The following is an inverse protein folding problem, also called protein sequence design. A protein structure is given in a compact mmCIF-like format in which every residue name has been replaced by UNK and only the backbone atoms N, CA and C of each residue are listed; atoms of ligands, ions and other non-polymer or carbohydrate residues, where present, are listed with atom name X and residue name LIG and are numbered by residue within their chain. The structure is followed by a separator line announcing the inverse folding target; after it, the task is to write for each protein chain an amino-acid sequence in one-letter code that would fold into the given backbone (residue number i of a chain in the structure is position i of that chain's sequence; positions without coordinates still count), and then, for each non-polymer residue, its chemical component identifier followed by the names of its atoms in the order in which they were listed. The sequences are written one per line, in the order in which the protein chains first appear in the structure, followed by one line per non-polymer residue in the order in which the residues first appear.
data_IF_757700874362
#
_entry.id   IF_757700874362
#
_cell.length_a   1.000
_cell.length_b   1.000
_cell.length_c   1.000
_cell.angle_alpha   90.00
_cell.angle_beta   90.00
_cell.angle_gamma   90.00
#
_symmetry.space_group_name_H-M   'P 1'
#
loop_
_entity.id
_entity.type
_entity.pdbx_description
1 polymer ?
#
# COMPACT_ATOMS: atom_id res chain seq x y z
N UNK A 1 29.08 5.59 -31.36
CA UNK A 1 28.21 6.13 -30.43
C UNK A 1 26.29 5.49 -30.65
N UNK A 2 26.02 4.37 -30.86
CA UNK A 2 24.59 4.24 -31.28
C UNK A 2 23.98 3.56 -29.69
N UNK A 3 24.73 2.81 -29.18
CA UNK A 3 24.20 2.25 -28.00
C UNK A 3 23.54 3.11 -27.23
N UNK A 4 24.19 4.12 -26.15
CA UNK A 4 23.50 4.90 -25.59
C UNK A 4 22.27 5.20 -25.59
N UNK A 5 22.04 5.43 -27.30
CA UNK A 5 20.66 6.73 -27.31
C UNK A 5 20.08 5.18 -27.80
N UNK A 6 19.78 4.07 -27.75
CA UNK A 6 19.00 2.89 -27.84
C UNK A 6 18.40 2.46 -26.19
N UNK A 7 19.52 2.40 -25.34
CA UNK A 7 19.57 2.22 -23.79
C UNK A 7 18.56 3.39 -23.22
N UNK A 8 18.31 4.74 -23.69
CA UNK A 8 17.78 5.79 -23.32
C UNK A 8 16.34 5.28 -24.21
N UNK A 9 16.49 5.21 -25.22
CA UNK A 9 15.29 5.20 -25.54
C UNK A 9 14.11 4.00 -25.12
N UNK A 10 14.81 3.14 -25.14
CA UNK A 10 14.17 2.10 -23.94
C UNK A 10 13.83 2.06 -22.66
N UNK A 11 14.49 2.82 -22.15
CA UNK A 11 14.26 3.15 -20.73
C UNK A 11 13.03 4.25 -20.42
N UNK A 12 13.08 5.31 -21.32
CA UNK A 12 11.98 6.22 -22.11
C UNK A 12 10.62 5.52 -21.76
N UNK A 13 10.81 4.63 -23.05
CA UNK A 13 9.21 3.88 -23.25
C UNK A 13 8.91 2.94 -22.23
N UNK A 14 9.84 2.21 -21.04
CA UNK A 14 9.66 1.66 -19.87
C UNK A 14 8.95 2.62 -19.15
N UNK A 15 9.62 4.31 -18.97
CA UNK A 15 8.43 4.71 -18.01
C UNK A 15 7.24 5.44 -18.30
N UNK A 16 7.19 5.48 -19.98
CA UNK A 16 6.02 6.01 -20.30
C UNK A 16 5.00 4.89 -20.72
N UNK A 17 5.22 3.73 -20.63
CA UNK A 17 4.67 2.04 -20.24
C UNK A 17 3.92 1.91 -18.92
N UNK A 18 5.54 2.05 -17.53
CA UNK A 18 4.74 2.42 -16.57
C UNK A 18 4.22 2.89 -15.79
N UNK A 19 4.02 4.53 -16.24
CA UNK A 19 2.98 5.63 -15.97
C UNK A 19 1.64 5.36 -16.46
N UNK A 20 1.15 4.47 -17.65
CA UNK A 20 0.20 4.14 -18.18
C UNK A 20 -0.49 2.88 -17.28
N UNK A 21 0.21 2.17 -16.83
CA UNK A 21 -0.09 1.06 -15.75
C UNK A 21 -0.24 1.81 -14.94
N UNK A 22 0.30 2.49 -14.14
CA UNK A 22 0.21 2.97 -12.94
C UNK A 22 -0.73 4.02 -12.41
N UNK A 23 -1.04 4.86 -13.75
CA UNK A 23 -2.66 5.27 -13.98
C UNK A 23 -3.92 4.15 -13.54
N UNK A 24 -3.60 3.12 -14.49
CA UNK A 24 -4.86 2.23 -14.29
C UNK A 24 -4.70 1.51 -12.90
N UNK A 25 -3.62 1.15 -12.53
CA UNK A 25 -3.72 0.55 -11.26
C UNK A 25 -4.44 1.51 -10.03
N UNK A 26 -4.37 3.05 -10.45
CA UNK A 26 -4.18 3.87 -9.20
C UNK A 26 -5.70 4.41 -9.40
N UNK A 27 -6.60 3.97 -10.56
CA UNK A 27 -7.63 4.08 -10.77
C UNK A 27 -8.37 2.87 -10.17
N UNK A 28 -7.83 1.75 -10.76
CA UNK A 28 -8.64 0.43 -10.01
C UNK A 28 -8.65 0.66 -8.26
N UNK A 29 -7.14 0.82 -8.18
CA UNK A 29 -6.94 0.56 -6.69
C UNK A 29 -8.43 1.83 -6.05
N UNK A 30 -8.35 3.27 -6.71
CA UNK A 30 -9.28 4.06 -5.83
C UNK A 30 -10.98 3.53 -6.17
N UNK A 31 -10.98 2.32 -7.13
CA UNK A 31 -12.32 2.06 -7.27
C UNK A 31 -12.95 1.15 -6.11
N UNK A 32 -11.52 0.01 -6.17
CA UNK A 32 -11.60 -0.96 -5.15
C UNK A 32 -11.77 -0.19 -3.31
N UNK A 33 -10.92 0.79 -3.24
CA UNK A 33 -11.02 1.75 -1.80
C UNK A 33 -12.75 2.13 -1.96
N UNK A 34 -13.68 2.58 -3.07
CA UNK A 34 -14.32 3.40 -3.05
C UNK A 34 -15.73 2.06 -2.23
N UNK A 35 -15.59 0.55 -2.98
CA UNK A 35 -16.27 -0.36 -2.26
C UNK A 35 -16.15 -0.60 -0.93
N UNK A 36 -14.86 -0.68 -0.58
CA UNK A 36 -14.20 -1.01 0.62
C UNK A 36 -15.07 -0.15 2.04
N UNK A 37 -15.07 1.28 1.62
CA UNK A 37 -15.51 2.47 2.23
C UNK A 37 -16.74 2.82 2.32
N UNK A 38 -17.23 2.24 1.62
CA UNK A 38 -18.74 2.05 1.14
C UNK A 38 -19.80 0.74 2.02
N UNK A 39 -19.08 -0.36 2.08
CA UNK A 39 -19.02 -1.32 2.87
C UNK A 39 -18.53 -1.09 4.86
N UNK A 40 -17.67 -0.42 4.75
CA UNK A 40 -17.26 0.18 5.97
C UNK A 40 -18.60 1.02 6.61
N UNK A 41 -18.72 1.64 5.71
CA UNK A 41 -19.40 3.10 5.71
C UNK A 41 -21.33 2.34 5.91
N UNK A 42 -21.63 1.19 4.99
CA UNK A 42 -22.72 0.68 5.65
C UNK A 42 -23.06 -0.17 6.90
N UNK A 43 -21.97 -0.74 7.11
CA UNK A 43 -21.92 -1.91 8.16
C UNK A 43 -21.58 -0.64 9.65
N UNK A 44 -21.02 0.62 9.38
CA UNK A 44 -21.08 1.37 10.56
C UNK A 44 -22.66 1.71 10.73
N UNK A 45 -23.24 2.45 9.98
CA UNK A 45 -24.64 2.57 9.61
C UNK A 45 -25.24 1.37 10.63
N UNK A 46 -25.30 0.48 9.97
CA UNK A 46 -26.42 -1.15 10.05
C UNK A 46 -25.82 -1.24 11.61
N UNK A 47 -24.45 -0.90 12.15
CA UNK A 47 -24.63 -1.53 13.27
C UNK A 47 -24.75 -0.51 14.20
N UNK A 48 -24.88 0.79 13.72
CA UNK A 48 -25.37 2.32 14.72
C UNK A 48 -26.88 1.69 14.66
N UNK A 49 -27.62 1.46 13.81
CA UNK A 49 -29.21 1.68 13.75
C UNK A 49 -29.65 0.38 14.47
N UNK A 50 -28.67 -1.08 14.21
CA UNK A 50 -29.14 -2.01 15.05
C UNK A 50 -29.00 -1.57 16.84
N UNK A 51 -27.85 -1.15 17.42
CA UNK A 51 -27.46 -0.75 18.67
C UNK A 51 -28.96 -0.02 19.04
N UNK A 52 -28.82 0.99 18.28
CA UNK A 52 -30.29 1.94 18.42
C UNK A 52 -31.62 1.71 18.58
N UNK A 53 -31.75 0.35 17.65
CA UNK A 53 -32.92 -0.41 17.90
C UNK A 53 -33.26 -1.56 19.20
N UNK A 54 -31.95 -1.97 19.17
CA UNK A 54 -31.69 -2.75 20.87
C UNK A 54 -31.97 -1.71 21.84
N UNK A 55 -31.41 -0.75 22.35
CA UNK A 55 -31.61 0.39 23.18
C UNK A 55 -33.47 0.69 23.20
N UNK A 56 -33.64 0.89 21.70
CA UNK A 56 -35.25 1.11 21.76
C UNK A 56 -36.22 0.21 22.87
N UNK A 57 -35.78 -0.99 21.97
CA UNK A 57 -36.61 -2.47 22.31
C UNK A 57 -36.53 -2.38 23.46
N UNK A 58 -35.54 -2.41 24.35
CA UNK A 58 -35.40 -2.86 26.12
C UNK A 58 -35.63 -1.43 26.79
N UNK A 59 -35.80 -0.29 26.28
CA UNK A 59 -36.79 0.54 26.85
C UNK A 59 -38.38 0.42 27.00
N UNK A 60 -38.23 -0.35 25.51
CA UNK A 60 -40.16 -0.77 25.31
C UNK A 60 -40.28 -1.76 26.55
N UNK A 61 -39.32 -3.20 26.42
CA UNK A 61 -39.41 -3.82 27.54
C UNK A 61 -39.81 -3.43 28.97
N UNK A 62 -39.13 -2.38 29.09
CA UNK A 62 -38.49 -2.38 30.33
C UNK A 62 -39.96 -1.65 30.58
N UNK A 63 -40.77 -0.42 30.12
CA UNK A 63 -41.75 0.10 30.23
C UNK A 63 -42.85 -1.22 29.75
N UNK A 64 -42.84 -2.34 29.22
CA UNK A 64 -44.03 -2.92 29.28
C UNK A 64 -44.05 -4.31 30.22
N UNK A 65 -42.91 -4.26 30.85
CA UNK A 65 -43.05 -5.11 31.93
C UNK A 65 -43.23 -4.10 33.50
N UNK A 66 -43.90 -3.13 33.16
CA UNK A 66 -44.28 -1.96 34.38
C UNK A 66 -45.80 -2.92 34.78
N UNK A 67 -45.07 -3.08 36.32
CA UNK A 67 -45.84 -2.93 37.54
C UNK A 67 -45.07 -3.33 38.54
N UNK A 68 -44.09 -4.05 38.73
CA UNK A 68 -42.65 -4.26 39.96
C UNK A 68 -41.67 -3.15 40.63
N UNK A 69 -41.87 -3.73 41.92
CA UNK A 69 -40.55 -3.12 42.80
C UNK A 69 -39.21 -2.97 42.50
N UNK A 70 -38.96 -4.09 41.49
CA UNK A 70 -37.30 -4.61 41.28
C UNK A 70 -36.85 -3.67 39.65
N UNK A 71 -37.34 -2.35 39.73
CA UNK A 71 -36.90 -1.70 38.45
C UNK A 71 -35.36 -1.72 38.24
N UNK A 72 -34.71 -1.50 39.06
CA UNK A 72 -33.16 -1.23 38.76
C UNK A 72 -32.78 -2.49 37.94
N UNK A 73 -32.80 -3.69 38.79
CA UNK A 73 -32.35 -4.60 37.93
C UNK A 73 -32.41 -5.16 37.08
N UNK A 74 -33.93 -4.66 36.30
CA UNK A 74 -33.81 -4.47 34.71
C UNK A 74 -33.12 -3.85 33.82
N UNK A 75 -32.62 -2.70 34.69
CA UNK A 75 -31.96 -1.47 34.01
C UNK A 75 -30.54 -1.75 33.90
N UNK A 76 -30.38 -2.86 34.98
CA UNK A 76 -28.67 -2.86 35.05
C UNK A 76 -28.26 -3.58 34.32
N UNK A 77 -29.22 -5.31 33.89
CA UNK A 77 -28.98 -5.95 33.06
C UNK A 77 -28.69 -5.57 32.17
N UNK A 78 -29.86 -5.18 31.59
CA UNK A 78 -29.91 -4.36 30.29
C UNK A 78 -29.03 -3.60 29.97
N UNK A 79 -28.70 -2.42 30.66
CA UNK A 79 -26.93 -2.01 30.26
C UNK A 79 -26.19 -2.66 30.31
N UNK A 80 -25.81 -3.67 31.46
CA UNK A 80 -24.51 -4.57 31.30
C UNK A 80 -24.83 -5.33 30.06
N UNK A 81 -25.96 -5.60 29.22
CA UNK A 81 -26.07 -6.24 28.26
C UNK A 81 -24.92 -5.65 27.18
N UNK A 82 -26.13 -4.14 26.93
CA UNK A 82 -25.32 -3.00 26.23
C UNK A 82 -24.00 -2.97 26.06
N UNK A 83 -23.61 -3.03 27.45
CA UNK A 83 -22.21 -2.38 28.06
C UNK A 83 -21.24 -3.81 27.22
N UNK A 84 -21.30 -5.20 27.25
CA UNK A 84 -20.91 -6.23 26.63
C UNK A 84 -20.40 -6.21 24.98
N UNK A 85 -22.15 -5.90 24.30
CA UNK A 85 -22.22 -5.49 22.76
C UNK A 85 -21.05 -4.75 22.42
N UNK A 86 -21.12 -3.00 23.11
CA UNK A 86 -20.62 -2.50 22.80
C UNK A 86 -19.33 -2.69 23.03
N UNK A 87 -18.62 -3.29 23.92
CA UNK A 87 -16.94 -3.57 23.97
C UNK A 87 -16.68 -4.71 22.70
N UNK A 88 -17.57 -5.96 22.75
CA UNK A 88 -17.48 -6.34 21.33
C UNK A 88 -17.26 -6.05 20.47
N UNK A 89 -18.20 -5.27 19.69
CA UNK A 89 -18.29 -4.25 18.62
C UNK A 89 -16.66 -3.72 18.71
N UNK A 90 -16.53 -3.14 19.87
CA UNK A 90 -15.07 -2.04 19.61
C UNK A 90 -13.72 -3.03 19.47
N UNK A 91 -14.05 -3.93 20.16
CA UNK A 91 -13.05 -5.42 19.82
C UNK A 91 -12.96 -5.78 18.27
N UNK A 92 -13.98 -5.67 17.51
CA UNK A 92 -13.97 -6.37 16.17
C UNK A 92 -13.52 -5.09 15.10
N UNK A 93 -14.09 -4.20 15.60
CA UNK A 93 -13.96 -2.47 14.51
C UNK A 93 -12.30 -2.52 14.81
N UNK A 94 -11.57 -2.31 16.36
CA UNK A 94 -10.13 -2.59 16.64
C UNK A 94 -9.45 -3.70 15.57
N UNK A 95 -10.11 -4.77 15.69
CA UNK A 95 -9.14 -6.18 14.80
C UNK A 95 -9.36 -5.92 13.94
N UNK A 96 -10.66 -5.18 13.05
CA UNK A 96 -10.96 -5.30 11.28
C UNK A 96 -9.23 -3.94 11.08
N UNK A 97 -9.17 -3.09 11.64
CA UNK A 97 -8.65 -2.01 11.71
C UNK A 97 -6.88 -2.51 11.37
N UNK A 98 -6.67 -3.51 12.38
CA UNK A 98 -5.40 -3.41 12.91
C UNK A 98 -4.74 -4.54 12.25
N UNK A 99 -5.36 -5.83 12.21
CA UNK A 99 -5.25 -7.11 11.28
C UNK A 99 -6.13 -6.79 9.31
N UNK A 100 -6.49 -6.28 9.19
CA UNK A 100 -7.05 -5.72 7.98
C UNK A 100 -5.10 -6.12 7.23
N UNK A 101 -5.18 -6.47 6.43
CA UNK A 101 -3.69 -6.73 5.66
C UNK A 101 -3.70 -5.23 5.18
N UNK A 102 -2.64 -5.02 4.84
CA UNK A 102 -2.13 -3.43 4.62
C UNK A 102 -2.26 -3.52 3.11
N UNK A 103 -3.37 -3.47 2.07
CA UNK A 103 -3.18 -3.33 1.09
C UNK A 103 -2.20 -2.92 0.23
N UNK A 104 -1.75 -4.24 -0.31
CA UNK A 104 -0.67 -3.77 -1.54
C UNK A 104 0.77 -3.49 -0.91
N UNK A 105 0.80 -4.49 0.56
CA UNK A 105 2.03 -5.12 0.97
C UNK A 105 2.84 -5.79 0.27
N UNK A 106 2.63 -6.82 -0.49
CA UNK A 106 3.09 -7.78 -0.99
C UNK A 106 3.59 -6.79 -2.68
N UNK A 107 3.07 -5.80 -2.78
CA UNK A 107 2.69 -5.01 -4.42
C UNK A 107 4.27 -4.21 -4.37
N UNK A 108 3.89 -3.35 -2.65
CA UNK A 108 5.29 -2.65 -2.15
C UNK A 108 6.49 -3.24 -2.52
N UNK A 109 6.31 -4.24 -1.94
CA UNK A 109 8.05 -5.26 -1.36
C UNK A 109 8.45 -5.89 -3.00
N UNK A 110 7.65 -6.21 -3.93
CA UNK A 110 7.44 -6.95 -5.44
C UNK A 110 8.20 -5.28 -5.86
N UNK A 111 8.01 -4.15 -6.15
CA UNK A 111 8.81 -3.08 -6.13
C UNK A 111 9.49 -2.57 -6.12
N UNK A 112 9.97 -2.87 -4.94
CA UNK A 112 11.18 -2.51 -3.69
C UNK A 112 11.89 -3.25 -4.46
N UNK A 113 11.79 -4.58 -4.47
CA UNK A 113 12.74 -5.52 -5.49
C UNK A 113 13.22 -5.04 -6.51
N UNK A 114 12.40 -4.39 -7.62
CA UNK A 114 12.50 -4.33 -8.88
C UNK A 114 13.34 -2.73 -9.02
N UNK A 115 13.08 -2.02 -7.99
CA UNK A 115 13.87 -0.67 -7.98
C UNK A 115 15.49 -1.81 -7.54
N UNK A 116 15.61 -2.12 -6.84
CA UNK A 116 16.63 -2.31 -6.31
C UNK A 116 17.33 -2.87 -7.77
N UNK A 117 17.01 -3.89 -8.06
CA UNK A 117 17.25 -4.25 -9.58
C UNK A 117 17.84 -3.47 -10.42
N UNK A 118 16.97 -2.82 -11.15
CA UNK A 118 17.31 -1.67 -12.05
C UNK A 118 18.57 -0.63 -11.06
N UNK A 119 18.58 -0.27 -10.01
CA UNK A 119 19.97 0.14 -9.37
C UNK A 119 20.97 -0.40 -9.57
N UNK A 120 21.06 -2.13 -9.50
CA UNK A 120 21.86 -3.06 -10.03
C UNK A 120 22.52 -2.45 -11.44
N UNK A 121 21.41 -2.59 -12.06
CA UNK A 121 21.88 -2.81 -13.62
C UNK A 121 22.34 -1.24 -14.06
N UNK A 122 22.03 -0.48 -13.55
CA UNK A 122 22.98 0.95 -13.92
C UNK A 122 23.80 1.06 -13.31
N UNK A 123 24.26 0.86 -12.41
CA UNK A 123 25.68 0.68 -11.61
C UNK A 123 26.75 -0.11 -12.89
N UNK A 124 26.25 -1.57 -12.49
CA UNK A 124 26.71 -2.50 -13.47
C UNK A 124 27.49 -1.23 -14.92
N UNK A 125 26.07 -0.64 -15.46
CA UNK A 125 26.81 -0.12 -16.52
C UNK A 125 27.39 1.09 -16.17
N UNK A 126 27.48 1.80 -15.89
CA UNK A 126 28.85 2.64 -15.36
C UNK A 126 29.65 2.21 -15.58
N UNK A 127 29.88 0.71 -14.52
CA UNK A 127 31.47 0.15 -14.32
C UNK A 127 32.13 -0.09 -15.51
N UNK A 128 30.84 -0.43 -16.47
CA UNK A 128 31.80 -1.07 -18.27
C UNK A 128 32.03 0.00 -18.75
N UNK A 129 31.28 1.36 -18.79
CA UNK A 129 31.57 2.57 -19.41
C UNK A 129 32.88 3.04 -19.18
N UNK A 130 33.02 3.00 -17.54
CA UNK A 130 34.03 3.67 -16.64
C UNK A 130 35.27 3.16 -16.97
N UNK A 131 35.52 1.39 -17.28
CA UNK A 131 36.35 0.45 -17.48
C UNK A 131 36.50 0.61 -19.33
N UNK A 132 35.96 0.80 -20.28
CA UNK A 132 35.74 1.08 -21.49
C UNK A 132 36.53 2.08 -21.52
N UNK A 133 36.17 2.78 -21.23
CA UNK A 133 36.99 4.80 -21.36
C UNK A 133 38.64 4.56 -20.47
N UNK A 134 39.03 3.48 -19.89
CA UNK A 134 40.02 3.35 -18.90
C UNK A 134 40.87 2.35 -20.08
N UNK A 135 40.19 1.56 -21.07
CA UNK A 135 40.99 0.85 -21.38
C UNK A 135 41.18 1.82 -22.81
N UNK A 136 40.29 2.93 -23.23
CA UNK A 136 41.15 3.65 -24.24
C UNK A 136 41.82 4.62 -24.45
N UNK A 137 41.72 4.96 -22.74
CA UNK A 137 43.00 6.25 -22.72
C UNK A 137 44.50 5.81 -22.63
N UNK A 138 44.39 4.34 -21.73
CA UNK A 138 45.31 3.19 -21.89
C UNK A 138 46.30 3.11 -23.41
N UNK A 139 45.27 2.87 -24.43
CA UNK A 139 45.93 1.89 -25.93
C UNK A 139 45.92 4.02 -26.23
N UNK A 140 45.51 4.87 -25.75
CA UNK A 140 45.89 5.80 -26.81
C UNK A 140 47.27 6.32 -26.19
N UNK A 141 47.40 6.10 -25.10
CA UNK A 141 48.64 6.52 -24.16
C UNK A 141 50.14 5.64 -24.31
N UNK A 142 49.75 4.74 -25.12
CA UNK A 142 50.41 3.28 -25.34
C UNK A 142 50.71 3.41 -27.20
N UNK A 143 49.86 3.71 -27.71
CA UNK A 143 50.04 4.55 -29.04
C UNK A 143 50.98 5.70 -29.38
N UNK A 144 50.50 6.72 -28.34
CA UNK A 144 51.53 7.84 -28.30
C UNK A 144 53.34 7.56 -28.06
N UNK A 145 53.43 7.04 -26.85
CA UNK A 145 54.65 6.62 -26.58
C UNK A 145 55.30 5.90 -28.00
N UNK A 146 54.93 4.98 -28.48
CA UNK A 146 54.98 4.22 -29.66
C UNK A 146 55.34 4.91 -30.87
N UNK A 147 54.92 6.45 -30.93
CA UNK A 147 54.87 7.53 -32.03
C UNK A 147 56.32 8.59 -31.32
N UNK A 148 56.59 8.58 -30.10
CA UNK A 148 58.10 9.04 -29.75
C UNK A 148 59.12 8.21 -30.06
N UNK A 149 58.83 7.13 -29.95
CA UNK A 149 59.80 6.23 -29.96
C UNK A 149 60.25 5.82 -31.15
N UNK A 150 59.72 5.82 -32.32
CA UNK A 150 59.63 6.15 -33.58
C UNK A 150 60.29 7.33 -34.36
N UNK A 151 60.82 8.17 -33.59
CA UNK A 151 61.55 9.39 -34.35
C UNK A 151 62.47 9.99 -33.53
N UNK A 152 62.93 9.16 -33.06
CA UNK A 152 64.25 9.17 -32.46
C UNK A 152 65.54 8.21 -33.42
#
# INVERSE_FOLDING_TARGET
MPIRKSLLGVASSLVELGRTRFELLALEASAEKGRLLKLLGCSFAALLFLTLAVLVFSIWVAVYFWPTDERYLAFGALAAGYAILGVILLLVVRRMLTQGPAPFAATMEELARDVQLLEHLRIKAQEEEEAERRAEAERQAHAARRRETRHE
#
